data_IF_110055525838
#
_entry.id   IF_110055525838
#
_cell.length_a   1.000
_cell.length_b   1.000
_cell.length_c   1.000
_cell.angle_alpha   90.00
_cell.angle_beta   90.00
_cell.angle_gamma   90.00
#
_symmetry.space_group_name_H-M   'P 1'
#
loop_
_entity.id
_entity.type
_entity.pdbx_description
1 polymer ?
#
# COMPACT_ATOMS: atom_id res chain seq x y z
N UNK A 1 2.97 -0.64 47.60
CA UNK A 1 2.57 0.88 46.72
C UNK A 1 3.61 0.72 45.22
N UNK A 2 3.10 0.27 44.38
CA UNK A 2 3.47 0.05 42.83
C UNK A 2 2.54 0.23 42.12
N UNK A 3 2.87 1.41 41.31
CA UNK A 3 2.28 2.29 40.73
C UNK A 3 2.04 1.60 39.25
N UNK A 4 0.80 1.22 38.77
CA UNK A 4 -0.22 0.87 37.17
C UNK A 4 0.27 2.01 36.38
N UNK A 5 1.54 2.42 35.84
CA UNK A 5 1.38 2.80 34.47
C UNK A 5 1.60 2.52 33.52
N UNK A 6 0.21 1.44 33.23
CA UNK A 6 0.23 1.21 31.67
C UNK A 6 -1.09 1.06 32.03
N UNK A 7 -1.26 1.70 30.54
CA UNK A 7 -3.04 1.74 29.66
C UNK A 7 -3.28 3.59 29.09
N UNK A 8 -2.36 4.06 28.92
CA UNK A 8 -2.18 5.51 28.22
C UNK A 8 -1.77 5.45 26.71
N UNK A 9 -1.39 4.66 25.89
CA UNK A 9 -1.49 4.18 24.82
C UNK A 9 -2.27 4.02 23.55
N UNK A 10 -3.48 3.72 23.97
CA UNK A 10 -4.88 3.40 23.25
C UNK A 10 -5.71 4.67 23.07
N UNK A 11 -5.24 5.46 23.19
CA UNK A 11 -6.06 7.02 22.68
C UNK A 11 -5.61 7.44 21.95
N UNK A 12 -4.32 7.46 21.15
CA UNK A 12 -3.99 8.51 20.37
C UNK A 12 -4.00 7.98 19.02
N UNK A 13 -5.21 9.11 18.09
CA UNK A 13 -5.31 9.31 17.35
C UNK A 13 -4.42 8.99 16.02
N UNK A 14 -4.03 7.39 15.61
CA UNK A 14 -2.49 7.30 14.75
C UNK A 14 -2.70 8.55 13.41
N UNK A 15 -2.01 8.50 13.34
CA UNK A 15 -1.25 9.74 12.22
C UNK A 15 -0.95 9.40 10.85
N UNK A 16 -1.14 9.04 9.97
CA UNK A 16 -0.70 8.02 8.75
C UNK A 16 -0.61 8.88 7.62
N UNK A 17 0.52 8.55 6.26
CA UNK A 17 0.63 9.21 5.11
C UNK A 17 -0.30 8.72 4.25
N UNK A 18 -0.73 8.98 3.58
CA UNK A 18 -1.36 7.71 2.09
C UNK A 18 -0.79 8.57 1.03
N UNK A 19 -0.03 7.50 0.39
CA UNK A 19 0.54 7.97 -1.24
C UNK A 19 -0.38 7.09 -2.26
N UNK A 20 -0.60 7.83 -3.22
CA UNK A 20 -1.57 7.09 -4.28
C UNK A 20 -3.04 7.49 -3.77
N UNK A 21 -3.12 8.32 -3.01
CA UNK A 21 -4.59 8.80 -2.31
C UNK A 21 -6.04 8.85 -4.15
N UNK A 22 -5.54 9.53 -4.58
CA UNK A 22 -6.14 9.84 -5.89
C UNK A 22 -6.70 8.19 -6.46
N UNK A 23 -5.74 7.65 -6.54
CA UNK A 23 -6.41 5.89 -7.48
C UNK A 23 -8.06 5.26 -7.02
N UNK A 24 -9.01 4.32 -7.20
CA UNK A 24 -9.58 4.16 -6.85
C UNK A 24 -9.50 3.06 -5.78
N UNK A 25 -8.38 2.14 -5.24
CA UNK A 25 -8.21 1.98 -4.04
C UNK A 25 -7.59 2.72 -2.72
N UNK A 26 -6.88 3.79 -3.45
CA UNK A 26 -6.38 5.24 -2.44
C UNK A 26 -7.62 5.74 -1.87
N UNK A 27 -8.64 5.83 -2.67
CA UNK A 27 -10.53 6.48 -2.22
C UNK A 27 -10.79 5.89 -1.01
N UNK A 28 -10.60 4.71 -1.36
CA UNK A 28 -11.31 3.87 -0.50
C UNK A 28 -10.65 3.80 1.15
N UNK A 29 -9.11 3.69 0.65
CA UNK A 29 -8.02 3.63 2.18
C UNK A 29 -8.51 5.42 2.88
N UNK A 30 -8.53 6.75 2.08
CA UNK A 30 -8.54 7.81 2.67
C UNK A 30 -9.76 7.62 3.44
N UNK A 31 -11.20 6.98 2.65
CA UNK A 31 -12.59 7.56 3.29
C UNK A 31 -12.29 6.65 4.61
N UNK A 32 -12.08 5.54 4.21
CA UNK A 32 -12.50 4.32 5.42
C UNK A 32 -11.08 4.65 6.79
N UNK A 33 -10.16 5.43 6.55
CA UNK A 33 -9.40 5.53 7.68
C UNK A 33 -9.81 6.58 7.99
N UNK A 34 -10.13 7.90 7.47
CA UNK A 34 -11.05 9.02 8.24
C UNK A 34 -12.30 8.82 9.06
N UNK A 35 -13.09 7.41 8.69
CA UNK A 35 -13.95 7.10 9.45
C UNK A 35 -13.89 6.29 10.84
N UNK A 36 -12.36 5.49 10.55
CA UNK A 36 -11.78 4.96 11.62
C UNK A 36 -11.36 5.64 12.70
N UNK A 37 -11.25 7.50 12.49
CA UNK A 37 -11.06 8.30 13.23
C UNK A 37 -9.44 8.54 13.15
N UNK A 38 -8.49 8.16 12.25
CA UNK A 38 -6.87 8.14 11.97
C UNK A 38 -7.08 9.62 11.98
N UNK A 39 -6.22 10.53 11.37
CA UNK A 39 -5.57 11.39 11.19
C UNK A 39 -4.81 10.84 10.00
N UNK A 40 -5.55 11.85 8.64
CA UNK A 40 -4.78 11.46 7.72
C UNK A 40 -4.23 12.61 6.86
N UNK A 41 -3.23 12.27 6.31
CA UNK A 41 -2.45 13.01 5.25
C UNK A 41 -2.31 12.35 4.35
N UNK A 42 -2.09 12.99 2.96
CA UNK A 42 -2.07 12.43 1.61
C UNK A 42 -1.01 13.34 0.54
N UNK A 43 -0.40 12.79 0.42
CA UNK A 43 0.36 13.48 -0.87
C UNK A 43 0.09 13.46 -2.26
N UNK A 44 -0.60 14.44 -3.11
CA UNK A 44 -1.04 14.88 -4.36
C UNK A 44 -0.16 15.63 -4.54
N UNK A 45 -0.22 15.86 -6.60
CA UNK A 45 0.20 16.46 -7.52
C UNK A 45 -0.25 17.68 -7.44
N UNK A 46 -1.82 17.96 -6.88
CA UNK A 46 -2.15 19.23 -7.36
C UNK A 46 -3.33 19.51 -5.96
N UNK A 47 -3.79 20.72 -5.69
CA UNK A 47 -4.79 20.73 -5.12
C UNK A 47 -6.29 20.21 -6.02
N UNK A 48 -6.50 20.08 -7.39
CA UNK A 48 -7.45 19.53 -7.49
C UNK A 48 -7.88 18.04 -7.55
N UNK A 49 -6.23 17.29 -7.85
CA UNK A 49 -6.55 16.63 -7.02
C UNK A 49 -6.86 15.77 -5.54
N UNK A 50 -6.75 16.54 -4.98
CA UNK A 50 -7.17 16.49 -3.52
C UNK A 50 -8.88 16.64 -3.00
N UNK A 51 -9.26 16.93 -4.26
CA UNK A 51 -11.32 17.18 -4.34
C UNK A 51 -11.56 15.79 -4.23
N UNK A 52 -12.43 15.58 -3.35
CA UNK A 52 -13.12 14.72 -3.31
C UNK A 52 -12.22 13.42 -1.93
N UNK A 53 -11.07 13.85 -1.29
CA UNK A 53 -10.52 13.35 -0.57
C UNK A 53 -11.32 13.89 1.05
N UNK A 54 -12.39 13.72 1.05
CA UNK A 54 -12.84 14.82 2.46
C UNK A 54 -12.09 14.00 3.81
N UNK A 55 -11.86 14.84 5.00
CA UNK A 55 -11.52 15.01 6.13
C UNK A 55 -9.89 14.50 5.72
N UNK A 56 -9.14 14.42 5.19
CA UNK A 56 -8.01 14.12 4.47
C UNK A 56 -7.18 15.52 4.40
N UNK A 57 -5.65 15.37 4.88
CA UNK A 57 -5.08 16.96 5.05
C UNK A 57 -4.07 16.39 3.65
N UNK A 58 -4.19 17.73 2.49
CA UNK A 58 -3.51 17.52 1.49
C UNK A 58 -2.25 18.05 1.77
N UNK A 59 -1.34 17.46 1.03
CA UNK A 59 -0.04 17.85 0.55
C UNK A 59 0.65 17.98 -0.89
N UNK A 60 1.02 18.99 -1.21
CA UNK A 60 1.33 18.87 -2.61
C UNK A 60 2.52 18.88 -3.01
N UNK A 61 3.19 17.99 -3.83
CA UNK A 61 4.01 17.14 -3.91
C UNK A 61 3.88 15.96 -5.12
N UNK A 62 5.26 15.55 -5.52
CA UNK A 62 5.61 14.03 -6.47
C UNK A 62 6.39 12.90 -5.38
N UNK A 63 5.80 11.69 -5.13
CA UNK A 63 5.97 10.64 -4.63
C UNK A 63 7.78 10.45 -4.80
N UNK A 64 8.24 11.11 -5.97
CA UNK A 64 9.30 10.91 -5.97
C UNK A 64 10.87 11.99 -5.59
N UNK A 65 9.55 13.20 -4.82
CA UNK A 65 10.55 14.25 -4.95
C UNK A 65 10.22 14.04 -2.89
N UNK A 66 12.02 13.92 -2.35
CA UNK A 66 12.58 13.76 -1.53
C UNK A 66 11.88 14.45 -0.58
N UNK A 67 11.77 16.04 -0.89
CA UNK A 67 11.47 16.89 0.19
C UNK A 67 10.36 16.80 0.95
N UNK A 68 9.53 16.58 -0.30
CA UNK A 68 8.32 16.85 -0.61
C UNK A 68 7.78 15.43 0.32
N UNK A 69 8.57 14.38 0.61
CA UNK A 69 7.92 13.44 1.40
C UNK A 69 8.33 13.00 2.59
N UNK A 70 9.30 14.16 2.69
CA UNK A 70 9.82 14.35 4.56
C UNK A 70 9.36 15.47 5.11
N UNK A 71 8.31 16.08 4.21
CA UNK A 71 7.71 17.19 4.75
C UNK A 71 6.50 16.32 5.18
N UNK A 72 5.93 15.61 4.17
CA UNK A 72 4.81 14.83 4.25
C UNK A 72 4.89 13.79 5.22
N UNK A 73 5.61 13.39 5.85
CA UNK A 73 6.46 11.79 6.99
C UNK A 73 6.34 13.25 8.42
N UNK A 74 6.37 14.32 8.16
CA UNK A 74 6.45 14.98 9.50
C UNK A 74 5.57 15.08 10.76
N UNK A 75 6.12 14.15 11.74
CA UNK A 75 4.52 13.75 13.01
C UNK A 75 3.95 12.52 12.21
N UNK A 76 4.38 11.35 11.29
CA UNK A 76 3.24 10.81 10.99
C UNK A 76 3.93 9.64 11.79
N UNK A 77 3.04 8.22 12.04
CA UNK A 77 3.14 7.16 12.83
C UNK A 77 3.55 6.16 11.99
N UNK A 78 2.64 6.24 10.59
CA UNK A 78 2.57 4.98 9.46
C UNK A 78 2.09 5.72 7.80
N UNK A 79 2.55 4.82 7.08
CA UNK A 79 2.85 4.80 5.73
C UNK A 79 1.98 3.93 4.82
N UNK A 80 0.72 4.49 3.99
CA UNK A 80 0.37 3.59 3.45
C UNK A 80 0.49 3.88 2.02
N UNK A 81 1.26 3.19 1.10
CA UNK A 81 1.17 3.06 -0.09
C UNK A 81 0.46 2.32 -1.26
N UNK A 82 -0.59 3.25 -1.41
CA UNK A 82 -1.64 3.06 -3.07
C UNK A 82 -1.12 3.22 -4.07
N UNK A 83 0.05 3.73 -4.08
CA UNK A 83 0.67 3.96 -5.39
C UNK A 83 0.84 2.77 -6.68
N UNK A 84 0.17 3.22 -8.14
CA UNK A 84 -0.61 2.51 -8.89
C UNK A 84 0.42 2.97 -10.03
N UNK A 85 0.69 2.27 -11.58
CA UNK A 85 0.81 2.67 -12.72
C UNK A 85 0.05 2.26 -13.71
N UNK A 86 -0.34 2.92 -14.77
CA UNK A 86 -1.33 2.33 -15.89
C UNK A 86 0.13 1.21 -16.65
N UNK A 87 -1.07 0.26 -17.37
CA UNK A 87 -0.56 -0.64 -18.14
C UNK A 87 0.57 0.20 -19.17
N UNK A 88 1.70 -0.54 -19.55
CA UNK A 88 2.88 0.15 -20.78
C UNK A 88 3.65 -0.74 -20.94
N UNK A 89 2.93 -1.29 -22.17
CA UNK A 89 3.78 -2.26 -23.03
C UNK A 89 5.18 -2.06 -23.62
N UNK A 90 5.05 -0.59 -23.78
CA UNK A 90 6.07 0.22 -24.75
C UNK A 90 6.93 0.47 -24.06
N UNK A 91 6.71 1.08 -22.90
CA UNK A 91 7.82 2.10 -22.37
C UNK A 91 8.11 1.37 -20.72
N UNK A 92 9.37 1.83 -20.51
CA UNK A 92 9.77 1.73 -19.30
C UNK A 92 9.19 1.92 -18.48
N UNK A 93 8.72 1.23 -17.10
CA UNK A 93 8.60 1.69 -16.30
C UNK A 93 9.39 1.95 -15.05
N UNK A 94 9.62 2.65 -14.33
CA UNK A 94 10.43 3.03 -13.05
C UNK A 94 9.47 3.85 -11.85
N UNK A 95 8.30 4.15 -12.54
CA UNK A 95 7.52 5.03 -11.13
C UNK A 95 7.54 4.37 -9.66
N UNK A 96 6.98 2.69 -9.74
CA UNK A 96 7.05 2.71 -8.50
C UNK A 96 8.44 2.07 -7.65
N UNK A 97 9.83 2.26 -8.30
CA UNK A 97 10.67 1.79 -7.40
C UNK A 97 11.37 2.83 -7.32
N UNK A 98 11.17 3.71 -8.06
CA UNK A 98 11.98 5.23 -7.75
C UNK A 98 11.05 5.84 -6.88
N UNK A 99 9.94 5.99 -6.46
CA UNK A 99 8.45 6.81 -5.88
C UNK A 99 9.06 5.87 -4.16
N UNK A 100 9.44 4.72 -4.30
CA UNK A 100 9.53 3.43 -3.20
C UNK A 100 10.86 3.55 -2.43
N UNK A 101 11.67 3.85 -3.28
CA UNK A 101 13.07 4.67 -2.91
C UNK A 101 12.95 5.89 -2.12
N UNK A 102 12.93 6.65 -2.98
CA UNK A 102 12.56 8.15 -2.07
C UNK A 102 11.90 7.99 -0.69
N UNK A 103 10.87 7.05 -0.76
CA UNK A 103 9.95 7.33 0.07
C UNK A 103 10.73 6.79 1.44
N UNK A 104 11.47 5.48 1.30
CA UNK A 104 11.97 4.70 2.41
C UNK A 104 13.23 5.12 2.81
N UNK A 105 14.17 5.79 1.52
CA UNK A 105 14.93 6.91 2.35
C UNK A 105 14.34 8.40 3.72
N UNK A 106 12.93 8.92 2.87
CA UNK A 106 12.72 9.98 3.60
C UNK A 106 12.15 9.24 5.00
N UNK A 107 11.49 8.06 5.10
CA UNK A 107 10.86 7.62 6.40
C UNK A 107 12.02 7.46 7.26
N UNK A 108 13.16 6.90 6.80
CA UNK A 108 14.26 6.82 8.05
C UNK A 108 14.82 7.79 8.15
N UNK A 109 14.93 8.97 7.48
CA UNK A 109 14.97 10.41 8.20
C UNK A 109 14.22 11.01 8.80
N UNK A 110 13.41 10.62 8.65
CA UNK A 110 11.89 11.17 9.66
C UNK A 110 11.33 10.19 11.07
N UNK A 111 12.36 9.34 10.71
CA UNK A 111 11.69 7.96 11.70
C UNK A 111 10.68 7.28 11.50
N UNK A 112 9.74 7.56 10.92
CA UNK A 112 8.56 6.78 10.73
C UNK A 112 9.04 5.21 10.09
N UNK A 113 8.67 4.47 10.57
CA UNK A 113 9.05 2.72 10.36
C UNK A 113 7.91 2.10 10.01
N UNK A 114 6.91 2.48 10.26
CA UNK A 114 5.29 1.65 9.64
C UNK A 114 5.33 2.01 8.35
N UNK A 115 5.32 0.89 7.22
CA UNK A 115 5.32 0.45 5.88
C UNK A 115 4.20 -0.46 5.36
N UNK A 116 3.15 -0.13 5.11
CA UNK A 116 2.02 -0.99 4.51
C UNK A 116 1.90 -0.63 3.10
N UNK A 117 2.73 -1.43 2.52
CA UNK A 117 3.07 -1.43 0.65
C UNK A 117 1.73 -2.26 -0.23
N UNK A 118 1.26 -1.82 -1.30
CA UNK A 118 0.22 -2.27 -1.79
C UNK A 118 0.88 -2.45 -3.70
N UNK A 119 1.14 -3.65 -3.55
CA UNK A 119 1.78 -4.68 -4.67
C UNK A 119 0.40 -5.15 -5.63
N UNK A 120 0.42 -6.32 -5.75
CA UNK A 120 -0.26 -7.37 -6.16
C UNK A 120 0.58 -8.64 -7.11
N UNK A 121 -0.79 -9.71 -6.62
CA UNK A 121 -0.89 -10.84 -7.62
C UNK A 121 0.30 -10.94 -8.51
N UNK A 122 1.36 -11.62 -9.04
CA UNK A 122 2.11 -11.93 -10.12
C UNK A 122 3.20 -11.02 -9.56
N UNK A 123 3.74 -10.04 -8.78
CA UNK A 123 4.69 -9.62 -8.48
C UNK A 123 5.69 -10.88 -6.95
N UNK A 124 6.69 -10.47 -7.44
CA UNK A 124 7.63 -11.72 -6.50
C UNK A 124 7.68 -13.18 -6.77
N UNK A 125 7.69 -13.69 -5.47
CA UNK A 125 7.09 -15.01 -5.72
C UNK A 125 6.01 -15.25 -6.18
N UNK A 126 5.01 -14.49 -6.16
CA UNK A 126 3.43 -14.96 -6.30
C UNK A 126 2.93 -15.03 -8.12
N UNK A 127 4.61 -14.92 -8.72
CA UNK A 127 4.32 -14.95 -10.39
C UNK A 127 3.77 -16.22 -10.47
N UNK A 128 3.20 -16.62 -11.19
CA UNK A 128 2.51 -17.60 -12.00
C UNK A 128 1.10 -18.15 -11.49
N UNK A 129 0.96 -17.50 -10.42
CA UNK A 129 -0.61 -17.46 -9.64
C UNK A 129 -1.82 -17.08 -9.88
N UNK A 130 -2.14 -16.20 -11.19
CA UNK A 130 -2.55 -15.29 -11.67
C UNK A 130 -3.57 -16.24 -12.50
N UNK A 131 -3.41 -17.62 -12.58
CA UNK A 131 -4.31 -18.16 -13.73
C UNK A 131 -3.88 -18.03 -15.09
N UNK A 132 -4.19 -19.10 -15.97
CA UNK A 132 -3.95 -19.50 -16.93
C UNK A 132 -3.90 -17.97 -18.21
N UNK A 133 -4.72 -17.37 -18.08
CA UNK A 133 -5.41 -16.73 -18.77
C UNK A 133 -4.45 -15.09 -19.02
N UNK A 134 -4.16 -14.81 -17.61
CA UNK A 134 -3.70 -13.61 -16.95
C UNK A 134 -1.89 -14.13 -17.29
N UNK A 135 -1.45 -15.29 -16.86
CA UNK A 135 -0.16 -15.24 -16.91
C UNK A 135 0.36 -15.28 -18.24
N UNK A 136 -0.19 -16.21 -19.21
CA UNK A 136 0.08 -16.66 -20.42
C UNK A 136 -0.45 -15.16 -21.22
N UNK A 137 -1.30 -15.14 -20.98
CA UNK A 137 -1.54 -13.77 -21.90
C UNK A 137 -1.71 -12.61 -21.82
N UNK A 138 -2.15 -11.75 -20.47
CA UNK A 138 -2.10 -10.54 -19.83
C UNK A 138 -0.77 -10.11 -19.65
N UNK A 139 -0.27 -11.42 -18.53
CA UNK A 139 0.73 -10.90 -18.27
C UNK A 139 1.94 -10.50 -19.41
N UNK A 140 2.32 -10.82 -19.98
CA UNK A 140 3.43 -11.31 -20.45
C UNK A 140 3.52 -10.09 -22.06
N UNK A 141 1.68 -9.78 -22.46
CA UNK A 141 1.66 -8.91 -23.57
C UNK A 141 1.61 -7.27 -22.67
N UNK A 142 1.14 -7.06 -21.68
CA UNK A 142 0.42 -6.37 -21.02
C UNK A 142 1.38 -5.37 -19.80
N UNK A 143 1.55 -6.19 -18.95
CA UNK A 143 2.34 -5.65 -17.36
C UNK A 143 3.27 -6.23 -16.92
N UNK A 144 3.91 -6.75 -18.00
CA UNK A 144 5.77 -7.15 -17.95
C UNK A 144 7.04 -6.55 -17.50
N UNK A 145 6.24 -5.18 -18.25
CA UNK A 145 7.37 -3.91 -17.52
C UNK A 145 6.64 -3.03 -15.98
N UNK A 146 5.34 -3.31 -16.12
CA UNK A 146 5.17 -2.85 -14.93
C UNK A 146 5.26 -3.68 -13.64
N UNK A 147 5.10 -5.07 -13.68
CA UNK A 147 5.85 -6.14 -12.45
C UNK A 147 7.04 -6.47 -12.19
N UNK A 148 7.89 -6.46 -13.49
CA UNK A 148 9.45 -5.72 -13.15
C UNK A 148 9.77 -4.77 -12.31
N UNK A 149 9.07 -3.25 -12.77
CA UNK A 149 9.26 -2.38 -11.81
C UNK A 149 8.50 -2.98 -10.35
N UNK A 150 7.40 -3.27 -9.99
CA UNK A 150 6.96 -3.89 -8.71
C UNK A 150 7.71 -5.15 -8.00
N UNK A 151 8.47 -5.66 -9.26
CA UNK A 151 9.37 -6.63 -8.46
C UNK A 151 10.49 -6.05 -7.80
N UNK A 152 11.06 -4.90 -8.31
CA UNK A 152 11.81 -3.48 -8.12
C UNK A 152 11.77 -3.06 -6.76
N UNK A 153 10.00 -2.47 -6.51
CA UNK A 153 9.68 -2.17 -5.52
C UNK A 153 9.66 -3.28 -4.43
N UNK A 154 9.20 -4.52 -4.22
CA UNK A 154 9.46 -5.39 -2.92
C UNK A 154 10.72 -5.34 -2.70
N UNK A 155 11.53 -5.73 -3.50
CA UNK A 155 13.03 -6.10 -3.01
C UNK A 155 13.18 -4.42 -2.48
N UNK A 156 13.13 -3.34 -2.56
CA UNK A 156 13.35 -2.28 -2.14
C UNK A 156 13.04 -1.89 -0.73
N UNK A 157 11.27 -2.84 -0.42
CA UNK A 157 10.79 -2.60 0.79
C UNK A 157 11.43 -3.52 1.64
N UNK A 158 11.68 -4.96 1.51
CA UNK A 158 12.31 -5.76 2.03
C UNK A 158 13.11 -5.58 2.41
N UNK A 159 14.64 -5.21 1.69
CA UNK A 159 15.78 -4.36 2.76
C UNK A 159 15.63 -3.22 3.01
N UNK A 160 14.73 -2.60 3.39
CA UNK A 160 14.84 -1.38 3.61
C UNK A 160 14.92 -1.19 5.02
N UNK A 161 14.73 -2.31 6.17
CA UNK A 161 14.98 -2.36 7.59
C UNK A 161 13.58 -1.81 8.41
N UNK A 162 12.81 -1.69 7.50
CA UNK A 162 11.62 -0.83 8.03
C UNK A 162 10.46 -2.02 8.46
N UNK A 163 9.56 -1.34 9.00
CA UNK A 163 8.12 -2.64 9.64
C UNK A 163 7.05 -2.37 8.54
N UNK A 164 7.44 -3.21 7.45
CA UNK A 164 7.10 -3.13 6.27
C UNK A 164 5.79 -4.56 6.19
N UNK A 165 4.63 -4.14 5.58
CA UNK A 165 3.85 -5.48 5.08
C UNK A 165 3.48 -4.98 3.42
N UNK A 166 4.00 -6.35 2.94
CA UNK A 166 3.65 -6.11 1.59
C UNK A 166 1.97 -6.87 1.17
N UNK A 167 1.05 -5.99 1.10
CA UNK A 167 0.13 -6.33 0.11
C UNK A 167 -0.44 -6.87 -1.02
N UNK A 168 -0.62 -8.22 -1.35
CA UNK A 168 -0.59 -8.63 -2.63
C UNK A 168 -2.21 -9.12 -3.15
N UNK A 169 -2.81 -8.01 -3.13
CA UNK A 169 -4.28 -8.30 -3.89
C UNK A 169 -4.20 -8.91 -5.13
N UNK A 170 -5.11 -10.46 -5.07
CA UNK A 170 -5.67 -10.61 -6.57
C UNK A 170 -6.62 -9.77 -7.50
N UNK A 171 -7.12 -10.14 -8.31
CA UNK A 171 -8.04 -9.65 -9.36
C UNK A 171 -9.02 -8.08 -8.73
N UNK A 172 -8.54 -7.78 -8.63
CA UNK A 172 -9.18 -6.18 -7.87
C UNK A 172 -10.72 -6.21 -8.48
N UNK A 173 -11.49 -5.78 -7.92
CA UNK A 173 -13.18 -5.65 -8.33
C UNK A 173 -14.00 -4.06 -7.74
N UNK A 174 -14.83 -3.77 -8.03
CA UNK A 174 -15.77 -2.80 -7.26
C UNK A 174 -16.88 -3.39 -6.78
N UNK A 175 -17.15 -4.80 -6.46
CA UNK A 175 -18.10 -5.45 -5.86
C UNK A 175 -18.32 -4.60 -4.23
N UNK A 176 -19.34 -4.74 -3.27
CA UNK A 176 -19.25 -4.68 -2.27
C UNK A 176 -18.60 -5.73 -1.07
N UNK A 177 -17.82 -5.12 -0.15
CA UNK A 177 -17.16 -5.80 0.64
C UNK A 177 -17.73 -7.39 1.16
N UNK A 178 -17.20 -8.20 1.29
CA UNK A 178 -17.38 -9.94 1.78
C UNK A 178 -16.98 -9.90 3.42
N UNK A 179 -16.68 -9.30 3.26
CA UNK A 179 -15.59 -9.19 4.91
C UNK A 179 -14.62 -10.90 5.59
N UNK A 180 -14.89 -11.25 4.39
CA UNK A 180 -14.16 -12.85 4.00
C UNK A 180 -12.84 -12.49 3.32
N UNK A 181 -11.83 -12.26 4.39
CA UNK A 181 -10.55 -12.28 3.30
C UNK A 181 -9.79 -13.44 3.76
N UNK A 182 -8.92 -14.04 2.79
CA UNK A 182 -8.01 -15.00 3.11
C UNK A 182 -6.42 -14.16 2.62
N UNK A 183 -6.16 -14.47 4.09
CA UNK A 183 -4.59 -13.80 2.95
C UNK A 183 -3.87 -14.73 3.04
N UNK A 184 -2.84 -15.17 2.07
CA UNK A 184 -1.75 -16.48 2.16
C UNK A 184 -0.68 -15.86 1.78
N UNK A 185 0.58 -16.75 2.61
CA UNK A 185 1.57 -16.73 2.15
C UNK A 185 2.36 -18.03 1.80
N UNK A 186 1.69 -19.21 1.49
CA UNK A 186 2.08 -20.58 0.93
C UNK A 186 0.52 -20.32 -0.70
N UNK A 187 1.45 -20.48 -1.54
CA UNK A 187 0.00 -20.48 -2.27
C UNK A 187 0.59 -21.75 -3.23
N UNK A 188 0.45 -22.55 -2.54
CA UNK A 188 0.57 -24.13 -3.26
C UNK A 188 -0.74 -24.46 -3.65
N UNK A 189 -0.91 -24.65 -5.24
CA UNK A 189 -2.34 -25.27 -5.39
C UNK A 189 -3.32 -24.09 -5.36
N UNK A 190 -2.68 -22.40 -5.28
CA UNK A 190 -3.52 -21.32 -5.49
C UNK A 190 -3.30 -20.77 -7.11
N UNK A 191 -4.70 -20.80 -7.62
CA UNK A 191 -4.69 -20.14 -8.76
C UNK A 191 -5.64 -19.10 -9.04
N UNK A 192 -5.41 -17.54 -9.54
CA UNK A 192 -6.66 -16.73 -10.07
C UNK A 192 -7.21 -16.12 -8.18
N UNK A 193 -8.18 -15.73 -8.27
CA UNK A 193 -9.13 -15.35 -7.91
C UNK A 193 -9.24 -13.94 -7.87
N UNK A 194 -10.64 -13.16 -7.23
CA UNK A 194 -10.70 -12.19 -6.91
C UNK A 194 -10.62 -11.45 -5.91
N UNK A 195 -10.81 -9.79 -5.37
CA UNK A 195 -11.35 -8.96 -3.89
C UNK A 195 -11.67 -7.79 -4.65
N UNK A 196 -12.44 -7.37 -3.51
CA UNK A 196 -12.91 -5.68 -4.01
C UNK A 196 -11.97 -4.80 -3.21
N UNK A 197 -11.83 -3.74 -3.90
CA UNK A 197 -10.93 -2.54 -3.35
C UNK A 197 -11.07 -1.97 -1.83
N UNK A 198 -12.74 -2.43 -1.69
CA UNK A 198 -13.57 -2.39 -0.32
C UNK A 198 -12.73 -2.70 0.76
N UNK A 199 -12.17 -4.16 0.62
CA UNK A 199 -12.02 -4.81 1.42
C UNK A 199 -10.49 -5.14 1.66
N UNK A 200 -9.85 -5.02 0.52
CA UNK A 200 -8.23 -4.55 0.35
C UNK A 200 -7.91 -3.10 1.42
N UNK A 201 -8.94 -2.42 1.33
CA UNK A 201 -8.60 -0.97 1.90
C UNK A 201 -9.05 -1.15 3.38
N UNK A 202 -9.95 -2.16 3.69
CA UNK A 202 -9.80 -2.74 5.26
C UNK A 202 -8.64 -3.37 5.80
N UNK A 203 -8.29 -4.38 4.77
CA UNK A 203 -6.91 -5.25 5.20
C UNK A 203 -5.47 -4.24 5.35
N UNK A 204 -5.78 -3.47 4.67
CA UNK A 204 -4.50 -2.77 4.47
C UNK A 204 -4.55 -1.68 5.95
N UNK A 205 -5.38 -0.81 6.25
CA UNK A 205 -5.70 -0.91 7.45
C UNK A 205 -5.86 -0.93 8.85
N UNK A 206 -5.96 -2.66 8.51
CA UNK A 206 -5.69 -3.12 10.12
C UNK A 206 -3.80 -3.27 9.83
N UNK A 207 -3.05 -3.34 9.22
CA UNK A 207 -2.08 -3.44 9.16
C UNK A 207 -1.34 -2.32 9.96
N UNK A 208 -1.58 -1.33 10.07
CA UNK A 208 -1.33 0.13 10.23
C UNK A 208 -1.16 -0.33 11.61
N UNK A 209 -1.66 -0.96 12.81
CA UNK A 209 -0.99 -1.84 14.08
C UNK A 209 -0.99 -2.78 14.43
N UNK A 210 -1.36 -3.46 13.24
CA UNK A 210 -1.17 -5.42 13.30
C UNK A 210 -0.09 -5.42 13.31
N UNK A 211 0.57 -6.17 13.78
CA UNK A 211 1.93 -6.89 13.68
C UNK A 211 2.16 -7.99 13.34
N UNK A 212 0.87 -8.90 13.13
CA UNK A 212 0.38 -10.10 12.35
C UNK A 212 1.26 -10.19 11.06
N UNK A 213 1.15 -9.23 10.52
CA UNK A 213 2.07 -9.64 9.35
C UNK A 213 3.24 -8.85 8.69
N UNK A 214 3.99 -8.43 9.91
CA UNK A 214 5.16 -8.04 9.65
C UNK A 214 5.87 -8.57 9.21
N UNK A 215 6.78 -7.92 7.98
CA UNK A 215 7.84 -9.05 7.13
C UNK A 215 6.86 -9.71 6.42
N UNK A 216 6.10 -10.04 6.16
CA UNK A 216 5.50 -10.87 4.97
C UNK A 216 4.77 -10.06 4.00
N UNK A 217 4.67 -11.00 2.55
CA UNK A 217 4.00 -10.36 1.74
C UNK A 217 2.78 -10.95 1.08
N UNK A 218 1.39 -11.31 2.25
CA UNK A 218 0.40 -12.05 2.09
C UNK A 218 -0.42 -11.59 0.63
N UNK A 219 -0.48 -12.57 0.14
CA UNK A 219 -1.55 -12.24 -1.26
C UNK A 219 -3.20 -12.34 -0.72
N UNK A 220 -4.16 -11.43 -0.98
CA UNK A 220 -5.09 -11.46 -0.29
C UNK A 220 -6.02 -11.29 -1.65
N UNK A 221 -7.02 -12.61 -1.12
CA UNK A 221 -8.31 -12.70 -2.28
C UNK A 221 -9.54 -13.54 -1.38
N UNK A 222 -10.74 -13.31 -2.01
CA UNK A 222 -12.12 -13.82 -1.75
C UNK A 222 -11.65 -15.73 -1.08
#
# INVERSE_FOLDING_TARGET
>A
MQNSESHDFANAQSKILVLGATGATGRLIVSQAVARGYDVAVLVRSDEKARGLKGAMPIIGDARDATALREALRGRDAVVSALGTPASPFREVTMLSTATRALVDAMKAEQVSRLVCITGMGAGDSAGHGGFVFDKVIFPLLLRKVYADKDLQEAIVRDSGLDWVLVRPSVLNNKPSRGAIRALTDLSGFHGGTISRDDVSQFVLDQVRDDAWLHHSPLITW
#
